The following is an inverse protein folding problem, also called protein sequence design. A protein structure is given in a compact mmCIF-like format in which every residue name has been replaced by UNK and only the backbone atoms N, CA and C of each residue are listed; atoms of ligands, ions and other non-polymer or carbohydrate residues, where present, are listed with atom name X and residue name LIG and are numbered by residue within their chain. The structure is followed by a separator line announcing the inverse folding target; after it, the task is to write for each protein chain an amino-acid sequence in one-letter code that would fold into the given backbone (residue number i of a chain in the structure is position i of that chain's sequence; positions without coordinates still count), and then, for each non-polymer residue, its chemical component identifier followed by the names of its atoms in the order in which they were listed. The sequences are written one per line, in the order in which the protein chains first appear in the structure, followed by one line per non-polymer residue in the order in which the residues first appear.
data_IF_446107671438
#
_entry.id   IF_446107671438
#
_cell.length_a   1.000
_cell.length_b   1.000
_cell.length_c   1.000
_cell.angle_alpha   90.00
_cell.angle_beta   90.00
_cell.angle_gamma   90.00
#
_symmetry.space_group_name_H-M   'P 1'
#
loop_
_entity.id
_entity.type
_entity.pdbx_description
1 polymer ?
#
# COMPACT_ATOMS: atom_id res chain seq x y z
N UNK A 1 -23.55 -20.40 -16.03
CA UNK A 1 -22.14 -19.93 -15.84
C UNK A 1 -22.15 -19.99 -14.57
N UNK A 2 -21.01 -20.26 -13.68
CA UNK A 2 -20.45 -19.99 -12.19
C UNK A 2 -20.59 -18.55 -11.96
N UNK A 3 -21.59 -18.18 -11.06
CA UNK A 3 -20.74 -16.94 -10.34
C UNK A 3 -19.69 -16.61 -9.75
N UNK A 4 -19.09 -15.36 -9.98
CA UNK A 4 -17.88 -14.67 -9.17
C UNK A 4 -17.74 -15.03 -7.31
N UNK A 5 -16.97 -15.09 -7.03
CA UNK A 5 -17.12 -14.79 -5.53
C UNK A 5 -17.88 -13.58 -5.39
N UNK A 6 -19.22 -13.71 -4.03
CA UNK A 6 -19.41 -12.49 -3.47
C UNK A 6 -18.33 -11.16 -3.53
N UNK A 7 -17.52 -11.19 -2.91
CA UNK A 7 -15.87 -10.49 -2.33
C UNK A 7 -15.71 -9.62 -3.73
N UNK A 8 -16.04 -9.60 -4.82
CA UNK A 8 -15.70 -9.30 -6.06
C UNK A 8 -16.72 -8.20 -6.40
N UNK A 9 -17.98 -8.52 -6.27
CA UNK A 9 -19.77 -7.82 -6.42
C UNK A 9 -19.29 -6.24 -6.44
N UNK A 10 -18.54 -5.79 -5.84
CA UNK A 10 -18.80 -4.28 -5.08
C UNK A 10 -17.58 -3.73 -5.64
N UNK A 11 -16.42 -4.15 -6.52
CA UNK A 11 -15.22 -4.06 -7.15
C UNK A 11 -16.04 -3.23 -8.74
N UNK A 12 -15.30 -2.46 -8.99
CA UNK A 12 -14.94 -1.69 -10.25
C UNK A 12 -13.80 -1.36 -10.45
N UNK A 13 -13.85 -0.99 -12.23
CA UNK A 13 -12.38 -0.86 -13.10
C UNK A 13 -11.66 0.45 -12.13
N UNK A 14 -10.53 0.22 -12.17
CA UNK A 14 -9.70 1.26 -11.65
C UNK A 14 -9.84 2.72 -12.21
N UNK A 15 -10.06 3.75 -11.46
CA UNK A 15 -10.31 5.19 -12.10
C UNK A 15 -8.99 5.66 -12.54
N UNK A 16 -8.18 5.29 -12.18
CA UNK A 16 -6.60 5.75 -12.46
C UNK A 16 -6.63 4.99 -13.99
N UNK A 17 -6.30 3.43 -14.07
CA UNK A 17 -6.44 2.53 -15.04
C UNK A 17 -7.19 3.15 -16.59
N UNK A 18 -8.38 3.62 -16.05
CA UNK A 18 -9.51 3.65 -16.96
C UNK A 18 -8.87 5.32 -17.52
N UNK A 19 -9.19 6.49 -16.83
CA UNK A 19 -8.09 7.41 -17.34
C UNK A 19 -6.79 7.58 -17.94
N UNK A 20 -5.85 6.41 -17.58
CA UNK A 20 -4.66 5.99 -18.32
C UNK A 20 -5.48 5.75 -19.86
N UNK A 21 -6.50 4.91 -20.04
CA UNK A 21 -6.86 4.27 -21.07
C UNK A 21 -7.68 5.11 -22.13
N UNK A 22 -8.49 6.06 -21.29
CA UNK A 22 -8.90 7.06 -21.91
C UNK A 22 -8.33 8.50 -22.58
N UNK A 23 -6.96 8.80 -22.03
CA UNK A 23 -5.97 10.05 -22.40
C UNK A 23 -5.05 9.07 -23.44
N UNK A 24 -4.70 7.90 -23.74
CA UNK A 24 -4.00 7.21 -25.23
C UNK A 24 -4.98 7.30 -25.78
N UNK A 25 -6.75 6.93 -25.59
CA UNK A 25 -7.31 7.25 -26.74
C UNK A 25 -7.48 7.88 -27.47
N UNK A 26 -7.44 9.60 -26.56
CA UNK A 26 -7.52 10.85 -27.08
C UNK A 26 -6.27 11.79 -27.63
N UNK A 27 -5.13 10.88 -27.11
CA UNK A 27 -3.87 11.56 -27.28
C UNK A 27 -4.00 13.13 -26.43
N UNK A 28 -4.46 12.59 -25.04
CA UNK A 28 -4.62 13.64 -24.18
C UNK A 28 -3.18 13.49 -22.63
N UNK A 29 -2.77 14.54 -22.69
CA UNK A 29 -1.75 14.78 -21.20
C UNK A 29 -2.48 13.54 -19.95
N UNK A 30 -2.19 12.80 -19.64
CA UNK A 30 -2.65 11.99 -18.33
C UNK A 30 -2.18 12.67 -17.32
N UNK A 31 -3.11 13.39 -16.59
CA UNK A 31 -2.61 13.80 -15.22
C UNK A 31 -3.39 13.05 -13.68
N UNK A 32 -3.74 11.91 -14.34
CA UNK A 32 -4.74 10.92 -13.08
C UNK A 32 -3.28 9.99 -12.55
N UNK A 33 -2.23 9.76 -13.19
CA UNK A 33 -1.19 9.09 -12.53
C UNK A 33 0.14 9.80 -12.94
N UNK A 34 1.24 9.68 -11.82
CA UNK A 34 2.01 10.39 -12.09
C UNK A 34 3.51 9.06 -12.57
N UNK A 35 4.01 10.05 -13.82
CA UNK A 35 4.67 8.85 -14.33
C UNK A 35 6.15 9.79 -14.59
N UNK A 36 7.29 9.66 -14.50
CA UNK A 36 8.19 9.92 -14.62
C UNK A 36 8.52 9.89 -16.49
N UNK A 37 8.99 11.48 -16.91
CA UNK A 37 9.35 11.73 -18.14
C UNK A 37 10.74 11.91 -17.93
N UNK A 38 11.14 11.38 -17.14
CA UNK A 38 13.06 11.20 -17.17
C UNK A 38 13.22 9.88 -17.16
N UNK A 39 14.65 9.05 -17.80
CA UNK A 39 15.66 7.66 -17.51
C UNK A 39 16.01 7.68 -15.99
N UNK A 40 15.94 6.36 -15.47
CA UNK A 40 16.40 6.10 -13.83
C UNK A 40 17.83 6.97 -14.66
N UNK A 41 18.53 6.41 -12.85
CA UNK A 41 19.95 7.28 -12.87
C UNK A 41 20.70 5.98 -13.46
N UNK A 42 22.13 6.46 -14.35
CA UNK A 42 23.02 5.19 -15.36
C UNK A 42 23.26 4.07 -14.35
N UNK A 43 23.34 4.34 -12.56
CA UNK A 43 24.22 3.68 -12.02
C UNK A 43 23.15 2.13 -12.19
N UNK A 44 21.95 2.72 -12.05
CA UNK A 44 20.54 1.96 -11.58
C UNK A 44 20.66 0.72 -12.98
N UNK A 45 20.79 1.65 -13.91
CA UNK A 45 20.38 0.73 -14.69
C UNK A 45 22.01 0.47 -15.30
N UNK A 46 22.64 0.41 -15.04
CA UNK A 46 24.36 -0.18 -15.12
C UNK A 46 24.08 -1.05 -14.05
N UNK A 47 23.69 -1.39 -13.09
CA UNK A 47 23.90 -2.56 -11.60
C UNK A 47 22.57 -3.52 -13.08
N UNK A 48 21.54 -2.95 -13.45
CA UNK A 48 20.52 -3.82 -13.83
C UNK A 48 21.34 -4.67 -14.94
N UNK A 49 21.88 -4.43 -15.65
CA UNK A 49 22.49 -5.31 -16.56
C UNK A 49 24.07 -5.98 -16.10
N UNK A 50 25.07 -5.71 -15.43
CA UNK A 50 25.81 -6.58 -14.08
C UNK A 50 25.09 -7.36 -13.91
N UNK A 51 23.73 -7.61 -12.81
CA UNK A 51 22.92 -8.30 -12.42
C UNK A 51 22.79 -9.17 -13.24
N UNK A 52 22.70 -9.24 -14.64
CA UNK A 52 21.65 -10.33 -15.67
C UNK A 52 23.18 -11.39 -15.77
N UNK A 53 23.90 -10.82 -15.66
CA UNK A 53 25.45 -11.78 -16.01
C UNK A 53 25.86 -12.43 -14.60
N UNK A 54 25.02 -12.08 -13.35
CA UNK A 54 25.85 -12.96 -11.91
C UNK A 54 24.61 -13.99 -11.52
N UNK A 55 25.17 -14.88 -10.88
CA UNK A 55 24.46 -16.43 -10.49
C UNK A 55 23.75 -16.10 -9.51
N UNK A 56 22.66 -15.08 -9.91
CA UNK A 56 21.20 -14.62 -9.14
C UNK A 56 20.06 -15.41 -9.92
N UNK A 57 20.30 -16.55 -11.19
CA UNK A 57 19.26 -17.30 -11.71
C UNK A 57 18.43 -18.07 -10.95
N UNK A 58 18.36 -18.93 -9.73
CA UNK A 58 18.10 -19.66 -8.96
C UNK A 58 16.70 -18.87 -8.11
N UNK A 59 15.94 -19.68 -7.65
CA UNK A 59 15.43 -19.54 -6.37
C UNK A 59 16.43 -18.76 -5.25
N UNK A 60 15.25 -17.71 -5.20
CA UNK A 60 15.97 -16.77 -3.58
C UNK A 60 15.24 -17.45 -2.12
N UNK A 61 15.65 -17.46 -1.36
CA UNK A 61 14.90 -17.94 -0.28
C UNK A 61 13.35 -16.98 0.16
N UNK A 62 12.04 -17.59 0.38
CA UNK A 62 11.40 -16.79 0.74
C UNK A 62 10.92 -15.48 1.23
N UNK A 63 11.77 -15.43 2.25
CA UNK A 63 11.62 -13.85 2.41
C UNK A 63 12.52 -12.96 1.55
N UNK A 64 13.09 -13.23 0.57
CA UNK A 64 13.85 -12.55 -0.29
C UNK A 64 15.26 -12.37 -0.04
N UNK A 65 15.93 -11.88 -1.08
CA UNK A 65 17.54 -12.30 -0.82
C UNK A 65 18.24 -11.51 0.21
N UNK A 66 19.15 -12.27 0.49
CA UNK A 66 20.06 -11.36 1.65
C UNK A 66 20.07 -10.20 1.39
N UNK A 67 20.88 -10.00 0.35
CA UNK A 67 21.76 -8.56 0.30
C UNK A 67 20.76 -7.41 0.69
N UNK A 68 19.69 -7.75 -0.03
CA UNK A 68 18.41 -6.84 -0.35
C UNK A 68 18.25 -6.59 1.23
N UNK A 69 17.40 -7.42 1.48
CA UNK A 69 17.41 -7.47 3.43
C UNK A 69 18.06 -6.93 4.21
N UNK A 70 19.17 -7.10 4.02
CA UNK A 70 20.42 -6.35 4.78
C UNK A 70 20.50 -5.06 4.87
N UNK A 71 20.41 -4.74 3.77
CA UNK A 71 20.47 -3.09 3.04
C UNK A 71 19.14 -2.35 3.64
N UNK A 72 17.88 -2.93 3.48
CA UNK A 72 16.88 -2.45 3.75
C UNK A 72 16.99 -2.09 5.64
N UNK A 73 17.19 -3.44 6.17
CA UNK A 73 17.28 -3.53 7.27
C UNK A 73 18.13 -2.22 7.90
N UNK A 74 19.57 -2.11 7.24
CA UNK A 74 20.26 -0.76 7.89
C UNK A 74 19.67 0.31 7.33
N UNK A 75 19.12 0.97 6.23
CA UNK A 75 18.21 1.80 6.02
C UNK A 75 16.95 2.14 7.10
N UNK A 76 16.35 0.95 7.22
CA UNK A 76 14.87 1.25 8.06
C UNK A 76 15.70 1.27 9.98
N UNK A 77 16.75 0.92 10.38
CA UNK A 77 17.33 1.28 11.43
C UNK A 77 17.67 2.42 11.58
N UNK A 78 17.82 3.39 10.68
CA UNK A 78 18.28 4.73 10.70
C UNK A 78 17.08 5.34 10.86
N UNK A 79 16.02 4.58 9.80
CA UNK A 79 14.87 5.75 9.82
C UNK A 79 14.12 5.40 11.35
N UNK A 80 13.77 4.61 12.01
CA UNK A 80 13.22 4.12 13.47
C UNK A 80 13.90 4.43 14.42
N UNK A 81 15.32 4.31 14.34
CA UNK A 81 15.97 4.77 15.52
C UNK A 81 16.24 3.55 16.41
N UNK A 82 16.14 2.35 15.43
CA UNK A 82 16.31 1.34 16.52
C UNK A 82 16.84 -0.19 15.23
N UNK A 83 17.44 -0.77 15.99
CA UNK A 83 18.12 -1.85 15.14
C UNK A 83 16.94 -2.90 15.07
N UNK A 84 16.74 -3.33 13.29
CA UNK A 84 15.89 -4.22 12.62
C UNK A 84 17.09 -5.28 12.43
N UNK A 85 16.42 -6.75 12.46
CA UNK A 85 16.73 -8.19 12.33
C UNK A 85 16.04 -8.50 10.67
N UNK A 86 17.52 -8.23 9.42
CA UNK A 86 16.83 -8.50 8.26
C UNK A 86 16.40 -10.63 8.50
N UNK A 87 16.43 -10.85 8.97
CA UNK A 87 16.22 -11.69 8.99
C UNK A 87 14.59 -12.72 9.66
N UNK A 88 14.49 -12.26 10.59
CA UNK A 88 13.22 -12.22 11.14
C UNK A 88 12.20 -10.86 11.15
N UNK A 89 12.55 -9.48 10.54
CA UNK A 89 11.24 -8.61 10.14
C UNK A 89 11.48 -7.89 9.18
N UNK A 90 12.00 -8.77 8.05
CA UNK A 90 11.82 -8.03 7.04
C UNK A 90 11.43 -9.74 5.94
N UNK A 91 10.38 -9.16 5.60
CA UNK A 91 9.91 -9.88 4.14
C UNK A 91 9.81 -9.50 2.71
N UNK A 92 10.18 -9.96 1.16
CA UNK A 92 10.39 -9.23 0.62
C UNK A 92 9.29 -9.87 -0.39
N UNK A 93 7.97 -8.74 -0.98
CA UNK A 93 6.98 -9.01 -1.59
C UNK A 93 7.31 -8.37 -2.94
N UNK A 94 6.10 -9.14 -3.65
CA UNK A 94 5.71 -8.16 -5.00
C UNK A 94 5.17 -6.88 -5.22
N UNK A 95 5.94 -5.97 -4.73
CA UNK A 95 5.18 -4.36 -4.40
C UNK A 95 4.63 -4.05 -3.09
N UNK A 96 4.36 -3.12 -2.55
CA UNK A 96 3.87 -3.13 -1.57
C UNK A 96 1.78 -3.15 -1.51
N UNK A 97 1.28 -3.70 -2.75
CA UNK A 97 0.29 -4.25 -3.27
C UNK A 97 0.01 -5.85 -2.69
N UNK A 98 1.44 -6.65 -2.64
CA UNK A 98 1.47 -7.87 -2.29
C UNK A 98 1.46 -7.81 -0.41
N UNK A 99 2.41 -7.01 -0.20
CA UNK A 99 2.48 -6.62 1.17
C UNK A 99 1.29 -6.58 1.95
N UNK A 100 0.62 -5.58 1.87
CA UNK A 100 -0.48 -5.18 2.20
C UNK A 100 -2.01 -6.12 2.62
N UNK A 101 -1.62 -7.00 0.76
CA UNK A 101 -3.03 -8.04 1.08
C UNK A 101 -2.15 -8.97 2.14
N UNK A 102 -0.85 -9.36 1.99
CA UNK A 102 -0.81 -10.43 2.90
C UNK A 102 -0.79 -10.13 4.50
N UNK A 103 -0.42 -9.03 5.30
CA UNK A 103 -0.70 -8.26 6.33
C UNK A 103 -2.25 -8.31 6.22
N UNK A 104 -3.39 -7.83 5.36
CA UNK A 104 -4.70 -8.06 5.64
C UNK A 104 -4.61 -9.29 6.72
N UNK A 105 -4.66 -10.57 5.10
CA UNK A 105 -4.61 -11.61 5.39
C UNK A 105 -4.27 -12.10 6.91
N UNK A 106 -3.20 -12.20 7.13
CA UNK A 106 -2.00 -12.15 8.29
C UNK A 106 -3.11 -12.13 9.62
N UNK A 107 -3.47 -10.62 9.71
CA UNK A 107 -4.19 -9.53 10.91
C UNK A 107 -5.71 -10.15 11.17
N UNK A 108 -6.73 -10.11 9.86
CA UNK A 108 -8.00 -9.89 10.12
C UNK A 108 -8.49 -11.82 9.85
N UNK A 109 -9.53 -12.14 10.38
CA UNK A 109 -10.52 -12.66 10.18
C UNK A 109 -11.87 -12.70 9.32
N UNK A 110 -12.11 -13.09 8.75
CA UNK A 110 -14.20 -12.89 8.21
C UNK A 110 -14.49 -12.58 8.93
N UNK A 111 -15.20 -11.12 8.92
CA UNK A 111 -16.12 -10.67 9.81
C UNK A 111 -15.25 -9.69 10.90
N UNK A 112 -13.82 -9.94 10.81
CA UNK A 112 -13.02 -8.79 11.39
C UNK A 112 -13.52 -7.41 11.06
N UNK A 113 -13.28 -5.97 11.36
CA UNK A 113 -13.44 -4.83 11.30
C UNK A 113 -12.45 -3.94 11.11
N UNK A 114 -11.96 -3.34 10.25
CA UNK A 114 -10.77 -2.59 9.52
C UNK A 114 -11.18 -0.89 9.12
N UNK A 115 -10.52 0.02 10.15
CA UNK A 115 -10.35 1.56 9.51
C UNK A 115 -9.71 1.84 9.02
N UNK A 116 -10.02 2.57 7.86
CA UNK A 116 -9.45 3.14 6.76
C UNK A 116 -10.10 4.91 6.38
N UNK A 117 -8.97 5.85 6.57
CA UNK A 117 -9.27 7.08 6.74
C UNK A 117 -9.72 7.36 5.01
N UNK A 118 -10.88 8.04 4.40
CA UNK A 118 -11.01 8.12 3.33
C UNK A 118 -11.16 9.73 2.56
N UNK A 119 -10.13 10.35 1.95
CA UNK A 119 -10.01 9.28 0.53
C UNK A 119 -8.73 8.63 0.98
N UNK A 120 -8.31 7.52 0.29
CA UNK A 120 -7.65 6.61 0.57
C UNK A 120 -6.67 5.95 -0.98
N UNK A 121 -5.83 5.17 -0.98
CA UNK A 121 -5.55 4.54 -2.06
C UNK A 121 -6.41 3.33 -2.09
N UNK A 122 -6.22 2.96 -3.02
CA UNK A 122 -7.38 1.96 -3.54
C UNK A 122 -7.39 0.53 -3.44
N UNK A 123 -6.17 -0.05 -3.26
CA UNK A 123 -6.00 -0.93 -2.50
C UNK A 123 -6.04 -1.49 -1.19
N UNK A 124 -6.49 -0.43 0.07
CA UNK A 124 -6.55 -0.53 0.88
C UNK A 124 -8.25 -1.17 1.51
N UNK A 125 -9.15 -0.45 0.82
CA UNK A 125 -10.63 -1.16 0.74
C UNK A 125 -10.51 -2.68 0.03
N UNK A 126 -9.82 -2.78 -1.02
CA UNK A 126 -10.20 -3.62 -1.70
C UNK A 126 -9.05 -4.96 -1.13
N UNK A 127 -8.02 -4.82 -0.37
CA UNK A 127 -7.30 -5.77 0.15
C UNK A 127 -7.92 -5.85 1.46
N UNK A 128 -8.73 -4.92 2.17
CA UNK A 128 -9.60 -5.48 3.20
C UNK A 128 -10.70 -6.65 2.92
N UNK A 129 -11.95 -5.83 2.05
CA UNK A 129 -12.57 -7.15 1.59
C UNK A 129 -11.99 -8.07 1.08
N UNK A 130 -11.43 -8.21 0.44
CA UNK A 130 -10.41 -9.57 -0.03
C UNK A 130 -10.15 -10.25 0.71
N UNK A 131 -9.58 -9.74 2.27
CA UNK A 131 -9.32 -10.63 3.47
C UNK A 131 -10.44 -11.07 4.16
N UNK A 132 -11.38 -10.78 3.79
CA UNK A 132 -12.92 -11.25 4.37
C UNK A 132 -13.47 -10.27 5.52
N UNK A 133 -12.57 -9.07 5.79
CA UNK A 133 -12.99 -8.12 6.89
C UNK A 133 -14.04 -6.72 6.30
N UNK A 134 -14.32 -6.02 7.24
CA UNK A 134 -15.19 -4.77 6.55
C UNK A 134 -14.37 -3.45 7.10
N UNK A 135 -14.52 -2.87 6.07
CA UNK A 135 -14.01 -1.56 6.12
C UNK A 135 -14.87 -0.96 6.70
N UNK A 136 -14.35 0.32 8.01
CA UNK A 136 -14.49 1.66 8.42
C UNK A 136 -14.20 2.73 7.78
N UNK A 137 -15.07 3.65 7.16
CA UNK A 137 -14.31 4.66 6.53
C UNK A 137 -14.37 5.57 7.31
N UNK A 138 -13.41 6.61 7.77
CA UNK A 138 -13.36 7.63 8.43
C UNK A 138 -12.76 8.64 7.17
N UNK A 139 -13.98 9.77 7.25
CA UNK A 139 -13.83 10.91 6.11
C UNK A 139 -12.83 11.96 6.65
N UNK A 140 -11.67 12.19 5.60
CA UNK A 140 -11.02 13.14 5.73
C UNK A 140 -11.58 14.57 5.15
N UNK A 141 -12.30 15.51 5.43
CA UNK A 141 -12.58 16.87 4.77
C UNK A 141 -11.50 17.32 4.54
N UNK A 142 -11.75 18.00 3.31
CA UNK A 142 -10.74 19.37 2.52
C UNK A 142 -11.37 20.64 2.90
N UNK A 143 -10.18 21.33 3.25
CA UNK A 143 -8.96 21.66 2.09
C UNK A 143 -7.82 21.43 2.88
N UNK A 144 -7.91 20.89 3.73
CA UNK A 144 -7.14 20.70 5.12
C UNK A 144 -6.91 19.15 5.04
N UNK A 145 -8.04 18.23 4.50
CA UNK A 145 -7.71 16.94 5.19
C UNK A 145 -8.38 16.36 6.28
N UNK A 146 -8.42 17.47 7.54
CA UNK A 146 -8.54 16.73 8.81
C UNK A 146 -10.08 15.73 8.64
N UNK A 147 -9.91 15.20 9.81
CA UNK A 147 -11.03 13.93 10.34
C UNK A 147 -11.63 14.97 11.96
N UNK A 148 -12.98 14.24 11.89
CA UNK A 148 -13.88 14.58 12.86
C UNK A 148 -13.22 13.18 14.28
N UNK A 149 -12.80 13.63 15.16
CA UNK A 149 -12.56 12.90 16.02
C UNK A 149 -13.86 12.03 16.91
N UNK A 150 -14.94 12.59 16.87
CA UNK A 150 -16.26 12.04 16.72
C UNK A 150 -16.75 11.10 16.20
N UNK A 151 -16.81 10.79 14.95
CA UNK A 151 -16.57 10.29 13.87
C UNK A 151 -15.60 9.13 13.99
N UNK A 152 -14.18 9.24 14.55
CA UNK A 152 -13.04 8.25 14.24
C UNK A 152 -13.37 7.79 15.97
N UNK A 153 -13.62 8.27 16.92
CA UNK A 153 -14.41 7.12 18.29
C UNK A 153 -15.43 6.49 17.86
N UNK A 154 -16.17 6.60 16.97
CA UNK A 154 -17.57 6.07 17.12
C UNK A 154 -16.84 4.85 15.80
N UNK A 155 -15.97 4.69 15.14
CA UNK A 155 -15.21 4.17 14.28
C UNK A 155 -14.78 2.92 15.72
N UNK A 156 -13.82 3.22 16.29
CA UNK A 156 -13.48 2.46 17.16
C UNK A 156 -14.30 1.77 18.40
N UNK A 157 -15.80 2.36 18.79
CA UNK A 157 -16.19 1.87 19.20
C UNK A 157 -16.80 0.74 18.56
N UNK A 158 -16.81 0.51 17.14
CA UNK A 158 -17.12 -0.98 16.69
C UNK A 158 -16.12 -1.91 17.16
N UNK A 159 -14.90 -1.73 17.55
CA UNK A 159 -13.90 -2.92 17.97
C UNK A 159 -13.32 -3.31 16.85
N UNK A 160 -12.51 -2.01 15.98
CA UNK A 160 -12.04 -2.52 14.96
C UNK A 160 -10.99 -3.18 15.00
N UNK A 161 -10.32 -4.34 14.41
CA UNK A 161 -9.32 -5.33 14.49
C UNK A 161 -7.85 -4.12 14.24
N UNK A 162 -8.20 -3.71 13.26
CA UNK A 162 -6.42 -2.73 12.54
C UNK A 162 -7.38 -1.67 12.11
N UNK A 163 -6.37 -0.67 11.78
CA UNK A 163 -6.49 0.38 11.09
C UNK A 163 -5.22 0.71 10.14
N UNK A 164 -5.73 1.39 8.85
CA UNK A 164 -4.68 1.20 7.89
C UNK A 164 -4.76 2.83 8.14
N UNK A 165 -3.23 3.33 8.55
CA UNK A 165 -2.81 4.72 8.34
C UNK A 165 -1.74 4.76 7.24
N UNK A 166 -2.03 6.04 6.21
CA UNK A 166 -0.81 6.33 5.18
C UNK A 166 -0.53 7.86 5.53
N UNK A 167 0.97 7.84 5.82
CA UNK A 167 1.13 8.96 6.24
C UNK A 167 2.87 9.36 5.91
N UNK A 168 2.86 10.49 4.26
CA UNK A 168 1.69 11.27 4.03
C UNK A 168 0.81 10.40 3.06
N UNK A 169 -0.20 11.20 3.28
CA UNK A 169 -1.77 10.19 2.67
C UNK A 169 -1.38 10.50 1.39
N UNK A 170 -1.81 9.33 0.65
CA UNK A 170 -2.35 8.70 -1.02
C UNK A 170 -3.72 8.69 -1.09
N UNK A 171 -4.66 9.70 -1.37
CA UNK A 171 -3.69 10.58 -2.73
C UNK A 171 -4.11 12.17 -2.07
N UNK A 172 -4.61 12.57 -0.88
CA UNK A 172 -4.63 13.84 -0.21
C UNK A 172 -3.33 14.43 0.16
N UNK A 173 -2.22 14.02 -0.05
CA UNK A 173 -1.18 14.50 0.36
C UNK A 173 -1.02 14.82 1.82
N UNK A 174 -2.02 14.69 2.79
CA UNK A 174 -2.05 14.93 4.22
C UNK A 174 -1.56 14.34 5.05
N UNK A 175 -0.59 15.29 6.03
CA UNK A 175 0.42 14.89 6.41
C UNK A 175 -0.08 15.14 8.23
N UNK A 176 -0.30 13.50 8.99
CA UNK A 176 -0.73 14.32 10.15
C UNK A 176 0.14 14.49 11.32
N UNK A 177 -0.75 15.23 12.02
CA UNK A 177 0.16 16.23 13.32
C UNK A 177 0.72 15.08 14.25
N UNK A 178 1.46 15.35 15.09
CA UNK A 178 1.68 14.14 16.53
C UNK A 178 0.22 14.59 17.17
N UNK A 179 -0.21 15.63 17.72
CA UNK A 179 -1.79 15.94 18.44
C UNK A 179 -2.55 14.51 17.58
N UNK A 180 -2.96 14.59 16.23
CA UNK A 180 -3.95 13.42 15.68
C UNK A 180 -3.19 12.10 15.83
N UNK A 181 -1.75 11.59 15.73
CA UNK A 181 -1.42 10.64 15.86
C UNK A 181 -1.79 10.05 17.22
N UNK A 182 -1.49 11.00 18.68
CA UNK A 182 -1.59 10.32 19.73
C UNK A 182 -2.82 10.68 20.44
#
# INVERSE_FOLDING_TARGET
MQSLSERTAGFTDSVIRRMTRVSMQYGAVNLSQGFPDFEPPKEILDRMAQVAYEDFHQYSITWGSQNFREALAAKQSRCMGRKIDPNTEIVTTCGSTEAMMAAMMTVTNPGDKVIIFSPFYENYGADTILSGAEPIYVPLVPPDFHFDPALLEDAFRQHPKAMILCNPSNPCGKVFTREELE
#
